data_IF_382725798425
#
_entry.id   IF_382725798425
#
_cell.length_a   1.000
_cell.length_b   1.000
_cell.length_c   1.000
_cell.angle_alpha   90.00
_cell.angle_beta   90.00
_cell.angle_gamma   90.00
#
_symmetry.space_group_name_H-M   'P 1'
#
loop_
_entity.id
_entity.type
_entity.pdbx_description
1 polymer ?
#
# COMPACT_ATOMS: atom_id res chain seq x y z
N UNK A 1 -14.51 13.26 -10.47
CA UNK A 1 -13.10 12.57 -10.18
C UNK A 1 -13.01 11.07 -10.58
N UNK A 2 -11.63 10.98 -11.18
CA UNK A 2 -11.09 9.86 -12.00
C UNK A 2 -10.31 8.89 -11.32
N UNK A 3 -10.53 7.96 -11.22
CA UNK A 3 -10.36 6.79 -10.26
C UNK A 3 -9.48 5.80 -11.15
N UNK A 4 -8.66 4.82 -10.54
CA UNK A 4 -7.05 4.49 -10.94
C UNK A 4 -7.40 3.00 -10.92
N UNK A 5 -7.20 1.90 -11.70
CA UNK A 5 -7.59 0.42 -11.50
C UNK A 5 -6.07 0.18 -11.40
N UNK A 6 -5.70 -0.80 -10.33
CA UNK A 6 -4.59 -1.49 -9.72
C UNK A 6 -4.67 -2.80 -9.61
N UNK A 7 -3.71 -3.27 -9.42
CA UNK A 7 -3.44 -4.82 -8.67
C UNK A 7 -2.75 -5.27 -7.60
N UNK A 8 -2.10 -5.61 -7.00
CA UNK A 8 -1.19 -6.52 -6.33
C UNK A 8 -0.83 -7.98 -6.48
N UNK A 9 0.56 -8.62 -6.56
CA UNK A 9 0.12 -10.05 -6.17
C UNK A 9 1.31 -10.24 -6.03
N UNK A 10 1.72 -11.36 -4.48
CA UNK A 10 2.58 -11.68 -3.97
C UNK A 10 4.23 -11.76 -4.57
N UNK A 11 4.46 -12.76 -5.68
CA UNK A 11 5.53 -12.79 -6.21
C UNK A 11 5.23 -11.89 -7.42
N UNK A 12 6.48 -11.52 -7.81
CA UNK A 12 6.37 -11.11 -9.04
C UNK A 12 6.39 -11.70 -10.31
N UNK A 13 5.61 -11.20 -11.20
CA UNK A 13 4.72 -11.71 -12.04
C UNK A 13 6.03 -12.16 -13.29
N UNK A 14 6.89 -11.39 -12.97
CA UNK A 14 7.69 -11.15 -14.44
C UNK A 14 7.62 -10.61 -15.52
N UNK A 15 8.66 -9.82 -15.81
CA UNK A 15 8.39 -8.89 -16.74
C UNK A 15 7.64 -8.95 -18.02
N UNK A 16 7.01 -10.08 -18.88
CA UNK A 16 6.90 -10.50 -19.91
C UNK A 16 5.34 -10.05 -19.67
N UNK A 17 4.60 -10.75 -18.43
CA UNK A 17 3.79 -10.57 -17.86
C UNK A 17 2.81 -9.34 -17.49
N UNK A 18 3.78 -7.82 -17.56
CA UNK A 18 3.52 -6.83 -17.26
C UNK A 18 3.45 -5.79 -18.24
N UNK A 19 4.24 -6.39 -18.80
CA UNK A 19 4.26 -5.94 -20.39
C UNK A 19 3.16 -6.56 -20.90
N UNK A 20 2.53 -7.50 -21.20
CA UNK A 20 1.21 -7.82 -21.68
C UNK A 20 -0.13 -7.41 -20.53
N UNK A 21 -0.24 -6.97 -19.50
CA UNK A 21 -1.45 -6.17 -18.88
C UNK A 21 -1.00 -4.97 -18.89
N UNK A 22 0.00 -4.01 -19.24
CA UNK A 22 0.21 -2.72 -19.83
C UNK A 22 -0.17 -2.65 -20.54
N UNK A 23 -0.14 -3.49 -22.04
CA UNK A 23 -0.73 -3.42 -23.07
C UNK A 23 -2.31 -3.90 -23.47
N UNK A 24 -2.86 -4.76 -22.63
CA UNK A 24 -4.21 -5.15 -22.49
C UNK A 24 -4.89 -4.99 -21.62
N UNK A 25 -4.83 -3.75 -20.26
CA UNK A 25 -5.35 -3.58 -19.03
C UNK A 25 -6.00 -2.12 -19.48
N UNK A 26 -6.88 -1.59 -18.56
CA UNK A 26 -6.38 -0.15 -18.01
C UNK A 26 -6.28 -0.16 -17.08
N UNK A 27 -5.41 -0.95 -16.28
CA UNK A 27 -4.78 -1.18 -14.56
C UNK A 27 -3.01 0.18 -15.08
N UNK A 28 -3.02 0.84 -13.78
CA UNK A 28 -2.41 1.45 -13.97
C UNK A 28 -1.18 1.80 -13.34
N UNK A 29 -1.08 1.21 -12.09
CA UNK A 29 -0.15 1.13 -11.21
C UNK A 29 -0.40 -0.50 -10.44
N UNK A 30 0.58 -0.82 -9.67
CA UNK A 30 0.60 -1.90 -8.99
C UNK A 30 1.34 -1.94 -7.84
N UNK A 31 0.98 -2.86 -6.41
CA UNK A 31 1.21 -3.06 -5.65
C UNK A 31 2.96 -3.44 -5.44
N UNK A 32 4.14 -3.24 -4.68
CA UNK A 32 5.69 -3.50 -4.95
C UNK A 32 6.14 -3.89 -3.54
N UNK A 33 5.94 -4.96 -3.51
CA UNK A 33 6.56 -5.82 -1.96
C UNK A 33 8.17 -5.33 -1.90
N UNK A 34 8.05 -4.61 -0.99
CA UNK A 34 9.18 -4.39 -0.68
C UNK A 34 9.69 -6.03 0.72
N UNK A 35 10.69 -6.29 0.01
CA UNK A 35 11.38 -7.62 0.82
C UNK A 35 12.91 -7.48 1.02
N UNK A 36 13.76 -8.53 2.15
CA UNK A 36 12.99 -8.95 2.61
C UNK A 36 12.25 -8.55 3.74
N UNK A 37 10.89 -9.07 4.57
CA UNK A 37 10.22 -8.27 5.60
C UNK A 37 9.88 -9.76 6.62
N UNK A 38 9.64 -9.67 7.60
CA UNK A 38 9.03 -10.81 8.61
C UNK A 38 7.99 -11.70 8.27
N UNK A 39 6.93 -10.94 7.73
CA UNK A 39 6.05 -11.93 7.04
C UNK A 39 5.77 -11.89 5.44
N UNK A 40 7.52 -11.64 4.43
CA UNK A 40 7.36 -11.45 3.28
C UNK A 40 9.23 -11.71 3.15
N UNK A 41 9.63 -12.81 3.21
CA UNK A 41 10.90 -13.13 2.97
C UNK A 41 10.75 -12.56 1.20
N UNK A 42 10.10 -13.12 0.21
CA UNK A 42 10.22 -13.12 -0.99
C UNK A 42 11.14 -11.85 -1.80
N UNK A 43 11.88 -11.82 -2.63
CA UNK A 43 12.67 -10.74 -3.10
C UNK A 43 12.30 -10.30 -4.35
N UNK A 44 11.15 -11.28 -5.06
CA UNK A 44 11.43 -11.24 -6.63
C UNK A 44 10.56 -10.37 -7.00
N UNK A 45 10.08 -9.37 -6.78
CA UNK A 45 9.59 -8.16 -6.82
C UNK A 45 10.82 -6.43 -6.53
N UNK A 46 11.78 -6.74 -5.80
CA UNK A 46 13.26 -5.73 -5.19
C UNK A 46 13.81 -6.40 -6.60
N UNK A 47 14.59 -4.47 -6.61
CA UNK A 47 15.14 -4.14 -8.39
C UNK A 47 14.46 -3.95 -9.46
N UNK A 48 13.23 -4.20 -9.57
CA UNK A 48 12.49 -4.16 -10.78
C UNK A 48 11.53 -2.74 -10.67
N UNK A 49 12.05 -1.93 -10.04
CA UNK A 49 11.13 -0.47 -9.68
C UNK A 49 11.67 0.39 -10.91
N UNK A 50 12.61 0.30 -11.30
CA UNK A 50 12.70 1.65 -12.51
C UNK A 50 12.12 0.55 -13.40
N UNK A 51 12.40 -0.33 -14.15
CA UNK A 51 11.46 -1.23 -15.32
C UNK A 51 9.90 -0.67 -15.22
N UNK A 52 9.56 -1.17 -14.62
CA UNK A 52 7.89 -0.80 -14.12
C UNK A 52 7.46 0.71 -14.25
N UNK A 53 8.60 1.73 -13.76
CA UNK A 53 8.59 3.47 -13.95
C UNK A 53 8.62 3.51 -15.67
N UNK A 54 9.79 3.18 -16.34
CA UNK A 54 9.56 3.27 -17.93
C UNK A 54 8.36 2.46 -18.27
N UNK A 55 7.82 1.41 -17.82
CA UNK A 55 6.44 0.86 -18.65
C UNK A 55 5.37 1.88 -18.17
N UNK A 56 5.67 2.78 -17.22
CA UNK A 56 4.75 3.55 -17.42
C UNK A 56 3.71 3.66 -15.72
N UNK A 57 4.26 2.19 -14.85
CA UNK A 57 3.27 1.96 -14.15
C UNK A 57 3.61 2.59 -12.72
N UNK A 58 2.25 3.45 -11.88
CA UNK A 58 2.62 4.02 -10.72
C UNK A 58 2.87 2.59 -9.60
N UNK A 59 3.19 3.01 -8.58
CA UNK A 59 3.32 2.03 -7.39
C UNK A 59 3.06 1.94 -6.19
N UNK A 60 2.79 0.92 -5.42
CA UNK A 60 1.85 1.19 -4.40
C UNK A 60 2.89 0.06 -3.47
N UNK A 61 4.09 0.54 -2.45
CA UNK A 61 4.97 -0.22 -1.89
C UNK A 61 4.59 -0.51 -0.37
N UNK A 62 4.57 -2.46 -0.49
CA UNK A 62 4.20 -2.65 0.64
C UNK A 62 5.24 -3.28 1.79
N UNK A 63 4.95 -3.14 2.94
CA UNK A 63 5.51 -3.66 3.75
C UNK A 63 5.09 -4.72 4.56
N UNK A 64 4.88 -5.71 4.46
CA UNK A 64 4.52 -7.34 5.39
C UNK A 64 5.26 -7.37 6.66
N UNK A 65 4.61 -6.33 7.68
CA UNK A 65 5.32 -6.79 9.34
C UNK A 65 4.70 -7.70 9.60
N UNK A 66 5.03 -7.64 11.28
CA UNK A 66 4.44 -8.83 11.99
C UNK A 66 2.80 -8.13 12.34
N UNK A 67 2.12 -9.08 12.52
CA UNK A 67 0.23 -9.77 12.30
C UNK A 67 -0.09 -9.76 13.81
N UNK A 68 -1.48 -8.95 14.29
CA UNK A 68 -1.77 -10.04 15.53
C UNK A 68 -1.72 -11.15 15.98
N UNK A 69 -1.45 -11.47 17.51
CA UNK A 69 -0.60 -12.41 17.73
C UNK A 69 0.85 -12.95 17.64
N UNK A 70 1.32 -11.95 17.01
CA UNK A 70 2.77 -11.85 17.08
C UNK A 70 3.45 -12.07 18.76
N UNK A 71 4.67 -12.81 18.93
CA UNK A 71 4.88 -12.71 19.85
C UNK A 71 5.68 -11.32 20.54
N UNK A 72 6.36 -11.26 19.43
CA UNK A 72 7.44 -10.25 19.49
C UNK A 72 6.31 -8.38 18.70
N UNK A 73 5.25 -8.70 18.86
CA UNK A 73 4.04 -7.16 18.72
C UNK A 73 4.52 -6.23 19.69
N UNK A 74 5.64 -5.41 19.42
CA UNK A 74 5.83 -4.19 20.23
C UNK A 74 6.33 -3.43 19.92
N UNK A 75 5.79 -2.10 20.50
CA UNK A 75 6.78 -0.71 20.48
C UNK A 75 8.09 -0.79 19.02
N UNK A 76 8.80 -1.24 19.95
CA UNK A 76 10.36 -1.22 19.66
C UNK A 76 10.58 -2.21 18.07
N UNK A 77 9.71 -3.04 18.20
CA UNK A 77 9.86 -4.18 16.63
C UNK A 77 8.80 -3.27 15.73
N UNK A 78 7.72 -2.31 15.88
CA UNK A 78 7.59 -1.62 15.51
C UNK A 78 8.41 -0.01 14.29
N UNK A 79 9.07 0.37 15.17
CA UNK A 79 10.07 0.97 14.93
C UNK A 79 11.08 0.40 14.30
N UNK A 80 11.67 -0.89 14.76
CA UNK A 80 12.09 -1.66 13.29
C UNK A 80 12.29 -1.71 11.85
N UNK A 81 11.04 -2.44 12.01
CA UNK A 81 9.90 -2.67 11.06
C UNK A 81 9.69 -1.15 10.15
N UNK A 82 9.28 -0.16 11.01
CA UNK A 82 9.93 1.27 10.16
C UNK A 82 10.84 1.53 9.49
N UNK A 83 12.00 1.31 10.28
CA UNK A 83 13.26 2.13 9.67
C UNK A 83 13.25 0.97 8.82
N UNK A 84 13.08 -0.27 8.59
CA UNK A 84 13.31 -1.26 7.67
C UNK A 84 12.86 -1.10 6.33
N UNK A 85 11.71 -0.69 6.53
CA UNK A 85 10.92 -0.17 5.36
C UNK A 85 11.31 0.88 4.47
N UNK A 86 11.67 2.09 5.59
CA UNK A 86 12.67 3.06 4.82
C UNK A 86 13.88 2.47 4.18
N UNK A 87 14.46 1.77 4.56
CA UNK A 87 15.64 1.55 4.12
C UNK A 87 15.69 0.61 2.82
N UNK A 88 14.75 -0.13 2.38
CA UNK A 88 14.43 -1.24 1.40
C UNK A 88 13.77 0.07 0.48
N UNK A 89 12.95 1.16 0.62
CA UNK A 89 12.22 1.49 -0.16
C UNK A 89 13.32 2.71 -0.65
N UNK A 90 14.51 3.38 0.21
CA UNK A 90 15.05 4.07 -0.32
C UNK A 90 16.37 3.37 -0.90
N UNK A 91 16.74 1.92 -0.71
CA UNK A 91 17.36 1.15 -2.02
C UNK A 91 16.67 0.59 -3.44
N UNK A 92 15.65 1.38 -3.62
CA UNK A 92 14.85 1.25 -4.69
C UNK A 92 14.73 2.71 -5.42
N UNK A 93 14.99 3.38 -4.86
CA UNK A 93 14.99 4.88 -4.82
C UNK A 93 13.82 5.64 -4.96
N UNK A 94 13.08 5.07 -4.05
CA UNK A 94 11.46 5.80 -3.93
C UNK A 94 11.69 7.09 -3.12
N UNK A 95 11.03 8.23 -3.68
CA UNK A 95 11.50 9.39 -3.33
C UNK A 95 11.07 9.67 -2.28
N UNK A 96 11.76 10.15 -1.02
CA UNK A 96 11.55 11.14 0.02
C UNK A 96 10.23 11.85 -0.03
N UNK A 97 9.23 12.04 1.05
CA UNK A 97 7.54 12.43 1.13
C UNK A 97 6.73 11.54 0.42
N UNK A 98 7.71 10.23 -0.04
CA UNK A 98 6.50 9.65 -0.70
C UNK A 98 6.13 8.33 0.15
N UNK A 99 4.72 8.21 0.05
CA UNK A 99 4.42 6.98 0.79
C UNK A 99 4.68 5.18 0.91
N UNK A 100 4.72 4.70 2.07
CA UNK A 100 4.88 3.36 2.39
C UNK A 100 3.54 2.56 3.09
N UNK A 101 3.37 1.75 2.57
CA UNK A 101 2.17 1.20 3.25
C UNK A 101 2.44 -0.38 4.37
N UNK A 102 2.40 -0.41 5.23
CA UNK A 102 2.29 -1.55 5.97
C UNK A 102 1.13 -2.19 5.93
N UNK A 103 1.24 -3.79 5.95
CA UNK A 103 0.21 -4.94 5.69
C UNK A 103 -0.03 -4.87 7.02
N UNK A 104 -1.61 -4.86 7.00
CA UNK A 104 -2.20 -5.74 7.75
C UNK A 104 -3.52 -6.28 7.75
N UNK A 105 -3.50 -7.47 8.06
CA UNK A 105 -4.49 -8.31 7.20
C UNK A 105 -5.42 -8.49 8.32
N UNK A 106 -5.26 -8.29 9.59
CA UNK A 106 -6.34 -9.00 10.83
C UNK A 106 -7.32 -7.73 11.16
N UNK A 107 -8.96 -8.12 10.41
CA UNK A 107 -9.64 -7.33 10.67
C UNK A 107 -10.59 -6.81 12.40
N UNK A 108 -10.05 -7.75 12.81
CA UNK A 108 -10.16 -7.33 14.57
C UNK A 108 -9.87 -6.12 15.12
N UNK A 109 -10.52 -6.27 16.13
CA UNK A 109 -10.51 -4.66 16.98
C UNK A 109 -8.63 -5.00 17.24
N UNK A 110 -8.04 -3.28 17.21
CA UNK A 110 -6.92 -3.34 17.65
C UNK A 110 -6.49 -3.39 19.30
N UNK A 111 -5.61 -4.34 19.79
CA UNK A 111 -5.43 -4.14 21.12
C UNK A 111 -4.50 -3.25 21.16
N UNK A 112 -4.18 -3.01 22.90
CA UNK A 112 -2.62 -2.12 22.72
C UNK A 112 -1.62 -2.35 22.13
N UNK A 113 -1.36 -3.53 21.97
CA UNK A 113 0.19 -4.25 21.75
C UNK A 113 0.27 -4.21 20.12
N UNK A 114 -0.97 -3.99 19.38
CA UNK A 114 -1.06 -3.62 17.51
C UNK A 114 -0.86 -2.23 17.61
N UNK A 115 -1.81 -1.09 18.61
CA UNK A 115 -1.69 -0.26 18.52
C UNK A 115 -0.10 0.59 18.84
N UNK A 116 0.32 0.18 19.52
CA UNK A 116 1.62 0.56 20.03
C UNK A 116 2.95 0.05 18.79
N UNK A 117 2.56 -1.08 18.30
CA UNK A 117 3.24 -1.41 16.92
C UNK A 117 3.07 -0.68 15.91
N UNK A 118 1.89 -0.29 15.35
CA UNK A 118 1.31 -0.07 14.15
C UNK A 118 2.00 1.73 14.53
N UNK A 119 1.44 2.40 15.62
CA UNK A 119 2.01 3.84 15.77
C UNK A 119 3.65 3.93 15.91
N UNK A 120 4.12 3.42 16.03
CA UNK A 120 5.31 3.20 16.02
C UNK A 120 6.34 2.82 14.77
N UNK A 121 5.93 2.24 14.35
CA UNK A 121 5.96 2.14 12.59
C UNK A 121 5.88 3.25 12.11
N UNK A 122 4.26 4.14 12.03
CA UNK A 122 4.24 5.35 11.56
C UNK A 122 4.77 5.90 11.99
N UNK A 123 5.56 6.08 13.15
CA UNK A 123 5.86 7.32 13.27
C UNK A 123 7.52 7.45 13.21
N UNK A 124 8.13 5.71 12.80
CA UNK A 124 9.41 5.95 12.26
C UNK A 124 9.67 6.30 11.01
N UNK A 125 8.48 5.99 9.95
CA UNK A 125 8.48 6.30 8.58
C UNK A 125 8.59 7.70 8.36
N UNK A 126 8.04 8.62 8.82
CA UNK A 126 8.04 10.22 9.29
C UNK A 126 9.62 10.49 9.57
N UNK A 127 10.15 9.94 10.71
CA UNK A 127 11.34 9.95 11.06
C UNK A 127 12.42 9.72 10.24
N UNK A 128 11.86 8.83 9.11
CA UNK A 128 12.93 8.32 8.39
C UNK A 128 12.35 9.15 6.76
N UNK A 129 11.58 10.41 6.95
CA UNK A 129 11.52 10.86 5.71
C UNK A 129 10.58 10.40 4.66
N UNK A 130 9.71 10.02 4.87
CA UNK A 130 8.65 8.96 4.42
C UNK A 130 7.59 9.75 4.49
N UNK A 131 5.96 9.07 4.36
CA UNK A 131 4.69 9.27 4.59
C UNK A 131 4.08 8.15 4.92
N UNK A 132 3.57 7.44 6.08
CA UNK A 132 2.63 6.19 6.23
C UNK A 132 1.52 5.95 6.12
N UNK A 133 1.24 4.89 4.74
CA UNK A 133 -0.03 4.33 4.53
C UNK A 133 0.02 2.97 5.13
N UNK A 134 -1.52 2.91 5.31
CA UNK A 134 -2.12 1.31 6.13
C UNK A 134 -2.75 0.62 5.20
N UNK A 135 -2.92 -0.54 4.84
CA UNK A 135 -3.13 -1.47 4.65
C UNK A 135 -3.79 -2.27 5.22
N UNK A 136 -5.17 -2.63 5.37
CA UNK A 136 -6.52 -3.00 6.24
C UNK A 136 -7.93 -3.31 5.91
N UNK A 137 -8.22 -3.73 6.53
CA UNK A 137 -9.81 -4.22 7.11
C UNK A 137 -10.73 -2.58 7.06
N UNK A 138 -11.83 -2.95 6.00
CA UNK A 138 -12.52 -1.18 6.05
C UNK A 138 -12.91 -1.20 7.41
N UNK A 139 -13.74 -2.19 8.14
CA UNK A 139 -14.03 -2.56 9.53
C UNK A 139 -13.15 -1.34 10.64
N UNK A 140 -11.64 -1.80 10.51
CA UNK A 140 -10.74 -0.94 11.24
C UNK A 140 -10.45 0.09 10.41
N UNK A 141 -10.75 0.84 9.55
CA UNK A 141 -10.43 1.79 8.93
C UNK A 141 -10.22 3.30 9.85
N UNK A 142 -11.69 3.45 10.41
CA UNK A 142 -11.84 4.17 11.43
C UNK A 142 -10.46 4.36 12.39
N UNK A 143 -10.37 3.09 12.91
CA UNK A 143 -9.79 3.09 14.08
C UNK A 143 -8.24 3.14 14.02
N UNK A 144 -7.44 3.04 12.50
CA UNK A 144 -6.58 2.87 12.19
C UNK A 144 -6.30 4.21 12.04
N UNK A 145 -7.08 5.41 11.24
CA UNK A 145 -7.18 6.69 11.18
C UNK A 145 -7.18 7.53 12.44
N UNK A 146 -7.70 6.91 13.76
CA UNK A 146 -7.85 7.70 15.16
C UNK A 146 -6.41 7.43 15.38
N UNK A 147 -6.02 6.26 15.77
CA UNK A 147 -5.12 5.85 16.30
C UNK A 147 -3.66 6.75 15.35
N UNK A 148 -3.72 7.18 14.31
CA UNK A 148 -2.39 7.46 13.54
C UNK A 148 -2.58 9.55 13.84
N UNK A 149 -4.16 9.67 13.71
CA UNK A 149 -4.66 11.59 14.41
C UNK A 149 -3.81 11.78 15.56
N UNK A 150 -3.61 10.56 16.52
CA UNK A 150 -3.47 10.51 17.67
C UNK A 150 -1.62 10.93 18.28
N UNK A 151 -0.88 10.94 16.52
CA UNK A 151 0.51 10.65 16.69
C UNK A 151 0.68 12.58 16.42
N UNK A 152 2.29 12.63 17.12
CA UNK A 152 3.21 13.97 17.35
C UNK A 152 4.13 13.62 16.59
N UNK A 153 4.27 14.58 15.09
CA UNK A 153 3.10 15.58 14.27
C UNK A 153 2.45 14.42 14.03
N UNK A 154 0.79 14.01 13.83
CA UNK A 154 0.28 13.58 12.85
C UNK A 154 0.60 13.19 11.55
N UNK A 155 0.60 12.44 11.17
CA UNK A 155 0.87 11.85 9.41
C UNK A 155 0.19 12.43 8.99
N UNK A 156 0.35 12.40 7.33
CA UNK A 156 -1.07 12.65 6.34
C UNK A 156 -1.24 11.61 5.93
N UNK A 157 -2.21 10.39 6.88
CA UNK A 157 -2.23 9.25 6.63
C UNK A 157 -2.81 8.77 5.28
N UNK A 158 -2.45 7.75 4.80
CA UNK A 158 -3.24 6.82 3.32
C UNK A 158 -3.85 5.39 3.61
N UNK A 159 -4.96 5.11 4.38
CA UNK A 159 -5.65 3.87 4.04
C UNK A 159 -6.12 3.44 2.50
N UNK A 160 -5.36 2.44 2.54
CA UNK A 160 -6.05 0.98 1.34
C UNK A 160 -6.71 0.16 2.07
N UNK A 161 -8.16 0.16 1.79
CA UNK A 161 -8.82 -0.95 2.89
C UNK A 161 -9.12 -2.02 1.75
N UNK A 162 -9.05 -3.42 2.46
CA UNK A 162 -9.64 -4.01 2.01
C UNK A 162 -11.76 -4.41 2.83
N UNK A 163 -12.44 -4.90 1.07
CA UNK A 163 -13.63 -5.15 1.73
C UNK A 163 -13.97 -5.96 -0.17
N UNK A 164 -13.85 -7.22 0.02
CA UNK A 164 -13.90 -8.27 -1.03
C UNK A 164 -15.45 -9.19 -0.24
N UNK A 165 -15.89 -9.42 -1.97
CA UNK A 165 -17.07 -10.25 -2.06
C UNK A 165 -16.47 -11.60 -1.52
N UNK A 166 -15.00 -11.93 -1.91
CA UNK A 166 -14.54 -13.54 -1.48
C UNK A 166 -13.27 -13.36 -1.25
N UNK A 167 -12.87 -14.66 -0.37
CA UNK A 167 -11.18 -14.89 -0.60
C UNK A 167 -10.88 -15.90 -1.26
N UNK A 168 -11.49 -16.64 -1.50
CA UNK A 168 -11.52 -18.22 -2.80
C UNK A 168 -10.69 -17.15 -4.42
N UNK A 169 -10.03 -18.21 -3.97
CA UNK A 169 -9.65 -17.47 -5.90
C UNK A 169 -10.68 -18.07 -6.45
N UNK A 170 -10.85 -17.41 -7.68
CA UNK A 170 -11.75 -17.73 -8.84
C UNK A 170 -11.35 -16.67 -10.22
N UNK A 171 -12.32 -16.93 -11.25
CA UNK A 171 -11.58 -16.38 -12.62
C UNK A 171 -11.79 -15.05 -12.37
N UNK A 172 -11.45 -14.23 -13.22
CA UNK A 172 -12.14 -12.79 -13.18
C UNK A 172 -12.28 -12.89 -14.87
N UNK A 173 -13.98 -13.04 -14.41
CA UNK A 173 -14.71 -12.87 -15.69
C UNK A 173 -14.56 -11.81 -16.51
N UNK A 174 -14.73 -10.49 -15.92
CA UNK A 174 -14.50 -9.20 -16.34
C UNK A 174 -13.50 -8.51 -17.83
N UNK A 175 -14.01 -7.85 -18.11
CA UNK A 175 -12.86 -6.90 -19.41
C UNK A 175 -11.78 -5.97 -18.36
N UNK A 176 -10.44 -6.69 -18.51
CA UNK A 176 -9.46 -6.28 -18.21
C UNK A 176 -8.70 -4.66 -18.88
N UNK A 177 -9.43 -4.76 -20.12
CA UNK A 177 -8.89 -3.33 -20.63
C UNK A 177 -10.34 -2.06 -20.30
N UNK A 178 -11.34 -2.75 -19.48
CA UNK A 178 -12.06 -2.09 -18.73
C UNK A 178 -12.35 -2.03 -17.35
N UNK A 179 -11.67 -2.97 -16.55
CA UNK A 179 -11.84 -2.68 -15.23
C UNK A 179 -12.26 -1.68 -14.38
N UNK A 180 -13.43 -2.19 -13.69
CA UNK A 180 -13.92 -1.06 -12.76
C UNK A 180 -13.30 0.16 -12.08
N UNK A 181 -12.48 1.52 -12.63
CA UNK A 181 -11.97 2.30 -11.64
C UNK A 181 -13.20 2.67 -10.56
N UNK A 182 -13.67 2.26 -9.50
CA UNK A 182 -14.32 2.65 -8.23
C UNK A 182 -14.00 3.41 -7.90
N UNK A 183 -15.15 4.07 -6.78
CA UNK A 183 -14.60 4.85 -5.88
C UNK A 183 -13.70 4.25 -5.05
N UNK A 184 -13.00 4.33 -4.37
CA UNK A 184 -11.82 3.88 -3.11
C UNK A 184 -13.12 3.53 -1.87
N UNK A 185 -13.69 5.22 -1.65
CA UNK A 185 -14.74 5.19 -0.66
C UNK A 185 -16.00 4.16 -1.07
N UNK A 186 -16.05 3.21 -1.47
CA UNK A 186 -16.73 2.01 -2.14
C UNK A 186 -16.90 0.83 -0.97
N UNK A 187 -15.33 0.62 -0.55
CA UNK A 187 -14.64 -0.11 0.78
C UNK A 187 -15.65 0.03 2.49
N UNK A 188 -16.28 1.20 2.14
CA UNK A 188 -17.44 1.06 3.81
C UNK A 188 -16.40 2.37 4.50
N UNK A 189 -15.52 2.76 3.87
CA UNK A 189 -14.44 3.87 4.74
C UNK A 189 -14.25 5.18 4.02
N UNK A 190 -14.84 6.79 4.08
CA UNK A 190 -14.96 7.32 3.81
C UNK A 190 -13.36 7.97 2.97
N UNK A 191 -12.88 7.65 4.17
CA UNK A 191 -11.70 8.05 3.83
C UNK A 191 -10.59 7.45 3.44
N UNK A 192 -11.10 6.46 2.47
CA UNK A 192 -9.78 5.62 1.87
C UNK A 192 -9.24 6.07 0.54
N UNK A 193 -7.93 6.01 0.76
CA UNK A 193 -7.01 6.40 -0.91
C UNK A 193 -7.30 5.44 -2.25
N UNK A 194 -7.63 4.17 -0.99
CA UNK A 194 -7.93 3.20 -2.52
C UNK A 194 -8.04 1.98 -1.48
N UNK A 195 -8.90 0.86 -2.53
CA UNK A 195 -9.58 -0.10 -2.00
C UNK A 195 -8.78 -1.93 -3.25
N UNK A 196 -9.18 -2.41 -1.75
CA UNK A 196 -8.85 -3.69 -2.57
C UNK A 196 -10.27 -4.02 -2.90
N UNK A 197 -11.15 -4.85 -3.82
CA UNK A 197 -12.49 -5.04 -4.00
C UNK A 197 -12.52 -6.07 -4.93
N UNK A 198 -11.64 -6.64 -5.21
CA UNK A 198 -12.08 -8.56 -5.58
C UNK A 198 -10.17 -8.91 -5.00
N UNK A 199 -10.19 -10.08 -4.57
CA UNK A 199 -8.74 -10.95 -3.90
C UNK A 199 -8.88 -12.62 -5.12
N UNK A 200 -7.46 -12.74 -4.79
CA UNK A 200 -7.69 -14.31 -5.78
C UNK A 200 -8.00 -14.20 -7.18
N UNK A 201 -8.08 -13.58 -7.84
CA UNK A 201 -8.29 -13.44 -9.11
C UNK A 201 -7.55 -13.85 -9.93
N UNK A 202 -8.04 -14.57 -10.75
CA UNK A 202 -6.92 -15.34 -12.17
C UNK A 202 -7.18 -15.06 -13.15
N UNK A 203 -6.15 -14.08 -14.07
CA UNK A 203 -5.86 -13.04 -14.60
C UNK A 203 -6.32 -14.57 -16.08
N UNK A 204 -6.87 -13.93 -17.37
CA UNK A 204 -6.42 -14.83 -18.59
C UNK A 204 -6.38 -14.06 -19.74
N UNK A 205 -5.77 -13.73 -20.53
CA UNK A 205 -4.91 -15.57 -20.40
C UNK A 205 -3.32 -15.09 -19.88
N UNK A 206 -2.93 -16.64 -19.17
CA UNK A 206 -2.05 -16.63 -18.11
C UNK A 206 -2.23 -16.84 -16.71
N UNK A 207 -2.29 -17.50 -16.14
CA UNK A 207 -2.26 -17.73 -14.72
C UNK A 207 -2.18 -16.87 -13.75
N UNK A 208 -2.17 -16.14 -13.63
CA UNK A 208 -1.61 -15.25 -12.93
C UNK A 208 -2.73 -14.62 -12.13
N UNK A 209 -2.42 -15.06 -10.18
CA UNK A 209 -3.37 -14.69 -9.80
C UNK A 209 -2.88 -13.49 -8.88
N UNK A 210 -4.15 -12.18 -8.99
CA UNK A 210 -4.03 -11.23 -8.50
C UNK A 210 -5.02 -10.41 -7.64
N UNK A 211 -4.94 -9.78 -6.60
CA UNK A 211 -6.16 -8.80 -6.16
C UNK A 211 -6.12 -7.84 -6.95
N UNK A 212 -7.16 -7.24 -6.72
CA UNK A 212 -7.40 -5.99 -8.18
C UNK A 212 -8.41 -4.91 -7.09
N UNK A 213 -7.80 -3.71 -7.28
CA UNK A 213 -8.22 -2.51 -6.25
C UNK A 213 -8.37 -1.46 -7.20
N UNK A 214 -8.76 -0.35 -6.84
CA UNK A 214 -9.19 0.91 -7.17
C UNK A 214 -8.17 1.97 -6.49
N UNK A 215 -7.65 3.02 -7.22
CA UNK A 215 -7.05 4.32 -5.93
C UNK A 215 -7.32 5.65 -6.48
N UNK A 216 -7.91 6.38 -6.06
CA UNK A 216 -7.74 8.08 -6.11
C UNK A 216 -6.58 8.46 -7.05
N UNK A 217 -5.15 7.59 -6.97
CA UNK A 217 -4.19 8.29 -7.49
C UNK A 217 -3.89 7.48 -8.45
N UNK A 218 -2.92 7.67 -9.69
CA UNK A 218 -2.35 7.22 -10.70
C UNK A 218 -0.90 6.32 -9.95
N UNK A 219 -0.39 7.00 -9.27
CA UNK A 219 0.93 6.59 -8.77
C UNK A 219 0.75 6.95 -6.77
N UNK A 220 -0.07 5.59 -6.29
CA UNK A 220 -0.37 5.43 -4.46
C UNK A 220 1.12 5.81 -4.19
N UNK A 221 1.76 5.66 -4.03
CA UNK A 221 3.34 6.06 -3.56
C UNK A 221 3.46 7.76 -3.88
N UNK A 222 3.34 8.40 -4.73
CA UNK A 222 3.33 9.69 -4.95
C UNK A 222 3.04 10.31 -3.67
N UNK A 223 4.40 11.43 -3.33
CA UNK A 223 4.13 12.55 -2.17
C UNK A 223 2.65 13.52 -2.77
N UNK A 224 2.88 13.72 -1.58
CA UNK A 224 1.02 14.66 -1.45
C UNK A 224 1.32 16.13 -2.02
N UNK A 225 0.85 16.63 -2.63
CA UNK A 225 0.94 17.89 -3.55
C UNK A 225 0.70 19.13 -1.87
N UNK A 226 -0.05 18.47 -1.11
CA UNK A 226 -0.59 19.20 0.24
C UNK A 226 0.51 20.22 0.51
N UNK A 227 1.74 19.53 0.66
CA UNK A 227 2.80 19.63 1.23
C UNK A 227 3.53 20.68 0.67
N UNK A 228 3.27 21.05 -0.90
CA UNK A 228 4.23 21.94 -1.66
C UNK A 228 3.55 23.01 -1.99
N UNK A 229 2.03 23.01 -0.95
CA UNK A 229 1.47 24.39 -0.78
C UNK A 229 1.47 24.95 0.37
N UNK A 230 2.54 24.57 1.25
CA UNK A 230 2.62 25.34 2.61
C UNK A 230 3.53 26.73 2.10
N UNK A 231 3.09 27.75 2.37
CA UNK A 231 3.71 28.48 2.29
C UNK A 231 5.05 28.46 3.38
N UNK A 232 6.42 28.84 2.50
CA UNK A 232 7.48 28.94 3.52
C UNK A 232 7.59 30.30 4.54
N UNK A 233 7.36 29.76 5.91
CA UNK A 233 7.14 30.81 7.02
C UNK A 233 8.92 30.88 6.89
N UNK A 234 9.01 32.55 6.26
CA UNK A 234 10.02 33.18 6.18
C UNK A 234 10.76 32.83 7.81
N UNK A 235 11.77 32.21 8.52
CA UNK A 235 12.35 32.61 9.76
C UNK A 235 12.41 34.12 9.90
N UNK A 236 12.18 34.99 10.72
CA UNK A 236 12.44 36.24 11.19
C UNK A 236 13.82 36.07 12.24
N UNK A 237 14.90 36.86 11.76
CA UNK A 237 15.73 36.91 12.73
C UNK A 237 15.98 37.94 13.29
#
# INVERSE_FOLDING_TARGET
MSFYAGFDTKIFPGQLQLDWLKSNSNLSWCGYYLAPTPNHPDKSWMSNRQALIDQGWGLLPIYVGLQSGSKNLTKAQGATDGSQAAQLAGSEGFPRDGYLYIDWEDGSSLDDDAQAYLGAWAAEIMKCGYQPGVYCSHDLADSMASLMAGLSPSPELRIWAWNVPTVNQQPYLGSLNAFPAVTPAGCGYPGAMAWQHLQNCVLMPGTMQVDLSASNLKDPSAPSLSRWQRPVTQSSS
#
